data_IF_900804817725
#
_entry.id   IF_900804817725
#
_cell.length_a   1.000
_cell.length_b   1.000
_cell.length_c   1.000
_cell.angle_alpha   90.00
_cell.angle_beta   90.00
_cell.angle_gamma   90.00
#
_symmetry.space_group_name_H-M   'P 1'
#
loop_
_entity.id
_entity.type
_entity.pdbx_description
1 polymer ?
#
# COMPACT_ATOMS: atom_id res chain seq x y z
N UNK A 1 19.42 15.46 -19.59
CA UNK A 1 18.40 14.73 -18.77
C UNK A 1 19.13 13.24 -18.41
N UNK A 2 19.77 12.67 -17.42
CA UNK A 2 20.20 11.64 -17.25
C UNK A 2 19.11 10.50 -17.65
N UNK A 3 19.02 9.49 -18.19
CA UNK A 3 17.83 8.13 -18.65
C UNK A 3 17.44 7.95 -17.06
N UNK A 4 16.60 7.04 -17.17
CA UNK A 4 15.69 6.28 -16.36
C UNK A 4 16.46 5.27 -15.59
N UNK A 5 16.83 4.52 -16.43
CA UNK A 5 18.21 3.36 -15.95
C UNK A 5 19.07 4.23 -15.04
N UNK A 6 19.94 5.38 -15.57
CA UNK A 6 20.85 5.90 -14.72
C UNK A 6 20.78 6.61 -13.28
N UNK A 7 18.93 6.88 -13.25
CA UNK A 7 18.40 7.37 -11.96
C UNK A 7 18.34 6.25 -10.97
N UNK A 8 17.73 5.29 -11.66
CA UNK A 8 17.22 3.97 -11.01
C UNK A 8 19.05 3.23 -10.19
N UNK A 9 19.46 3.82 -11.16
CA UNK A 9 20.86 2.97 -10.79
C UNK A 9 21.60 3.75 -9.35
N UNK A 10 21.90 5.41 -10.00
CA UNK A 10 21.89 6.37 -8.72
C UNK A 10 20.93 6.41 -7.16
N UNK A 11 19.80 5.58 -7.08
CA UNK A 11 19.35 5.87 -6.00
C UNK A 11 19.53 4.43 -5.38
N UNK A 12 19.42 3.68 -6.21
CA UNK A 12 19.79 2.62 -5.15
C UNK A 12 20.76 1.81 -4.29
N UNK A 13 22.08 2.67 -4.75
CA UNK A 13 22.87 2.37 -3.99
C UNK A 13 23.29 3.50 -2.90
N UNK A 14 22.47 4.51 -2.49
CA UNK A 14 22.05 5.14 -1.37
C UNK A 14 21.09 4.48 -0.74
N UNK A 15 20.20 4.08 -1.10
CA UNK A 15 18.99 3.34 -0.56
C UNK A 15 19.56 2.26 0.24
N UNK A 16 20.34 1.33 -0.38
CA UNK A 16 20.90 -0.05 0.25
C UNK A 16 22.01 0.46 1.50
N UNK A 17 22.50 1.45 1.34
CA UNK A 17 23.06 2.16 2.93
C UNK A 17 21.67 2.77 3.67
N UNK A 18 21.25 3.06 3.16
CA UNK A 18 19.73 3.80 4.53
C UNK A 18 19.26 3.31 4.91
N UNK A 19 18.26 2.05 4.03
CA UNK A 19 17.54 0.59 4.52
C UNK A 19 18.77 -0.38 5.53
N UNK A 20 19.48 -0.65 5.08
CA UNK A 20 20.70 -1.39 5.90
C UNK A 20 21.05 -0.73 7.34
N UNK A 21 21.43 0.52 7.33
CA UNK A 21 21.36 0.95 8.57
C UNK A 21 20.36 1.32 9.45
N UNK A 22 19.37 1.61 8.67
CA UNK A 22 17.62 1.96 9.40
C UNK A 22 17.44 0.28 10.52
N UNK A 23 17.94 -0.93 9.13
CA UNK A 23 17.66 -1.67 10.40
C UNK A 23 18.23 -2.64 10.93
N UNK A 24 19.51 -2.40 11.17
CA UNK A 24 20.51 -2.70 11.97
C UNK A 24 20.48 -1.60 13.16
N UNK A 25 19.89 -0.70 13.04
CA UNK A 25 19.55 0.08 14.55
C UNK A 25 18.74 -0.16 15.44
N UNK A 26 19.14 -1.18 16.29
CA UNK A 26 18.13 -2.09 17.34
C UNK A 26 16.94 -0.89 17.54
N UNK A 27 16.98 0.55 17.97
CA UNK A 27 16.22 1.36 18.30
C UNK A 27 14.71 1.09 17.67
N UNK A 28 15.33 1.12 16.08
CA UNK A 28 14.18 0.98 15.17
C UNK A 28 13.46 -0.21 15.16
N UNK A 29 13.51 -1.36 15.71
CA UNK A 29 13.00 -2.55 15.86
C UNK A 29 11.92 -2.54 17.16
N UNK A 30 12.84 -1.70 18.06
CA UNK A 30 12.59 -1.38 19.66
C UNK A 30 11.10 -0.81 19.52
N UNK A 31 11.08 0.48 18.95
CA UNK A 31 10.21 1.14 18.90
C UNK A 31 8.82 1.00 17.96
N UNK A 32 8.95 0.18 16.79
CA UNK A 32 7.99 -0.39 15.72
C UNK A 32 7.84 -1.68 15.84
N UNK A 33 8.49 -2.55 16.41
CA UNK A 33 8.00 -4.29 16.79
C UNK A 33 8.00 -4.61 18.33
N UNK A 34 8.92 -4.03 19.04
CA UNK A 34 9.04 -4.95 20.26
C UNK A 34 8.00 -3.95 21.27
N UNK A 35 8.05 -2.80 21.17
CA UNK A 35 7.30 -2.08 22.29
C UNK A 35 5.83 -2.21 22.14
N UNK A 36 5.45 -1.63 20.75
CA UNK A 36 3.77 -1.74 20.05
C UNK A 36 3.14 -3.44 20.56
N UNK A 37 4.30 -4.39 20.56
CA UNK A 37 4.08 -6.06 20.95
C UNK A 37 3.66 -5.87 22.12
N UNK A 38 4.67 -5.54 23.11
CA UNK A 38 4.67 -5.61 24.57
C UNK A 38 3.93 -4.79 25.33
N UNK A 39 3.92 -3.40 25.51
CA UNK A 39 2.99 -2.57 25.59
C UNK A 39 2.02 -1.85 25.18
N UNK A 40 1.56 -2.57 24.06
CA UNK A 40 0.03 -2.60 23.33
C UNK A 40 -1.01 -3.57 23.03
N UNK A 41 -0.37 -4.83 22.26
CA UNK A 41 -0.73 -5.61 21.81
C UNK A 41 -1.32 -6.80 23.10
N UNK A 42 -0.44 -7.42 23.34
CA UNK A 42 -0.15 -8.08 24.28
C UNK A 42 -0.75 -7.74 25.84
N UNK A 43 -0.98 -6.67 26.40
CA UNK A 43 -1.78 -6.10 27.72
C UNK A 43 -2.83 -6.39 27.07
N UNK A 44 -3.26 -5.49 26.25
CA UNK A 44 -4.85 -5.85 25.58
C UNK A 44 -5.42 -7.37 24.85
N UNK A 45 -4.45 -8.03 24.40
CA UNK A 45 -5.19 -9.37 24.36
C UNK A 45 -5.29 -10.05 25.67
N UNK A 46 -4.56 -9.38 26.87
CA UNK A 46 -4.65 -10.09 27.69
C UNK A 46 -6.23 -9.79 28.66
N UNK A 47 -6.81 -8.48 28.70
CA UNK A 47 -7.65 -7.65 29.48
C UNK A 47 -8.75 -7.16 28.73
N UNK A 48 -8.51 -7.02 27.30
CA UNK A 48 -9.72 -7.23 26.68
C UNK A 48 -10.34 -5.46 26.93
N UNK A 49 -9.20 -4.33 27.82
CA UNK A 49 -10.13 -3.42 27.76
C UNK A 49 -8.87 -2.42 27.55
N UNK A 50 -7.47 -2.34 28.09
CA UNK A 50 -6.04 -1.56 28.00
C UNK A 50 -5.81 -1.16 26.81
N UNK A 51 -5.85 -0.02 26.19
CA UNK A 51 -5.07 0.46 24.98
C UNK A 51 -6.01 0.21 23.74
N UNK A 52 -7.19 -0.13 23.50
CA UNK A 52 -8.10 -0.36 22.63
C UNK A 52 -7.74 0.56 21.29
N UNK A 53 -7.79 2.30 21.76
CA UNK A 53 -7.59 2.96 21.12
C UNK A 53 -5.90 3.28 20.46
N UNK A 54 -4.93 2.42 20.99
CA UNK A 54 -3.90 2.88 20.28
C UNK A 54 -3.52 1.31 20.10
N UNK A 55 -4.31 0.04 20.01
CA UNK A 55 -4.46 -1.20 18.78
C UNK A 55 -3.56 -0.70 17.38
N UNK A 56 -4.47 0.11 16.89
CA UNK A 56 -4.29 0.27 15.56
C UNK A 56 -3.15 1.29 15.19
N UNK A 57 -2.46 2.36 15.87
CA UNK A 57 -0.86 2.53 15.83
C UNK A 57 -0.27 1.67 15.64
N UNK A 58 -0.13 0.65 16.89
CA UNK A 58 0.64 -0.52 16.86
C UNK A 58 0.30 -1.37 15.67
N UNK A 59 -0.32 -1.71 15.14
CA UNK A 59 -0.24 -2.42 13.99
C UNK A 59 -0.12 -1.53 12.81
N UNK A 60 0.40 -0.62 12.84
CA UNK A 60 0.91 0.25 12.03
C UNK A 60 2.34 0.64 11.78
N UNK A 61 2.66 0.49 13.14
CA UNK A 61 4.20 0.30 13.35
C UNK A 61 4.74 -1.05 12.88
N UNK A 62 3.98 -2.04 13.37
CA UNK A 62 4.58 -3.37 13.21
C UNK A 62 4.74 -3.62 11.34
N UNK A 63 3.65 -3.49 11.37
CA UNK A 63 3.25 -3.07 9.53
C UNK A 63 4.22 -2.75 8.85
N UNK A 64 5.20 -1.11 9.32
CA UNK A 64 6.24 -0.86 8.80
C UNK A 64 7.73 -1.10 9.09
N UNK A 65 8.02 -1.82 10.37
CA UNK A 65 8.68 -2.76 10.23
C UNK A 65 8.80 -3.66 9.19
N UNK A 66 7.75 -4.32 9.29
CA UNK A 66 8.11 -5.52 8.14
C UNK A 66 8.18 -4.97 7.01
N UNK A 67 7.85 -4.02 6.17
CA UNK A 67 7.71 -3.28 4.88
C UNK A 67 9.47 -2.77 5.04
N UNK A 68 10.19 -2.40 5.68
CA UNK A 68 11.36 -1.61 5.85
C UNK A 68 12.20 -2.96 6.06
N UNK A 69 12.12 -4.53 6.61
CA UNK A 69 12.80 -6.03 6.50
C UNK A 69 12.66 -6.26 5.00
N UNK A 70 11.04 -6.18 4.42
CA UNK A 70 10.68 -6.18 3.18
C UNK A 70 12.26 -5.45 1.78
N UNK A 71 11.99 -4.25 2.48
CA UNK A 71 13.10 -3.33 1.23
C UNK A 71 14.40 -4.15 1.84
N UNK A 72 14.77 -4.39 2.85
CA UNK A 72 16.18 -4.74 3.47
C UNK A 72 16.55 -5.92 2.43
N UNK A 73 15.73 -7.08 2.53
CA UNK A 73 16.15 -8.35 1.82
C UNK A 73 16.24 -7.87 0.33
N UNK A 74 15.22 -7.18 -0.45
CA UNK A 74 14.98 -6.90 -1.86
C UNK A 74 15.95 -6.35 -2.39
N UNK A 75 17.05 -5.21 -1.47
CA UNK A 75 18.13 -4.56 -1.99
C UNK A 75 19.58 -5.03 -1.30
N UNK A 76 19.68 -5.59 -0.07
CA UNK A 76 20.59 -5.88 0.30
C UNK A 76 20.94 -7.36 0.18
N UNK A 77 19.98 -8.44 0.08
CA UNK A 77 19.77 -9.70 -0.18
C UNK A 77 20.45 -10.47 -1.54
N UNK A 78 19.32 -9.32 -2.63
CA UNK A 78 18.43 -9.86 -3.43
C UNK A 78 17.98 -10.81 -3.61
N UNK A 79 16.93 -10.66 -2.79
CA UNK A 79 15.77 -12.21 -2.25
C UNK A 79 14.45 -11.07 -2.36
N UNK A 80 13.62 -12.39 -3.20
CA UNK A 80 11.97 -11.52 -2.94
C UNK A 80 11.37 -12.00 -1.48
N UNK A 81 10.98 -10.81 -0.83
CA UNK A 81 10.64 -10.68 0.59
C UNK A 81 9.17 -11.00 0.64
N UNK A 82 8.67 -12.42 0.26
CA UNK A 82 7.15 -12.77 0.42
C UNK A 82 6.60 -12.73 2.25
N UNK A 83 7.67 -13.40 2.57
CA UNK A 83 7.01 -12.88 4.24
C UNK A 83 6.67 -11.58 4.42
N UNK A 84 7.67 -11.07 4.29
CA UNK A 84 7.88 -9.76 4.89
C UNK A 84 6.56 -8.77 4.50
N UNK A 85 6.83 -8.89 3.03
CA UNK A 85 5.36 -8.19 2.29
C UNK A 85 4.16 -8.41 2.50
N UNK A 86 4.25 -10.03 2.80
CA UNK A 86 2.26 -10.46 3.24
C UNK A 86 2.47 -9.69 4.70
N UNK A 87 3.41 -10.17 5.75
CA UNK A 87 3.13 -9.74 7.18
C UNK A 87 2.71 -8.12 7.15
N UNK A 88 3.82 -7.17 5.86
CA UNK A 88 3.26 -5.50 6.62
C UNK A 88 1.93 -5.33 5.76
N UNK A 89 1.69 -6.29 4.60
CA UNK A 89 -0.03 -6.25 4.16
C UNK A 89 -0.90 -6.36 5.39
N UNK A 90 -0.81 -7.64 5.48
CA UNK A 90 -2.04 -7.98 6.57
C UNK A 90 -2.06 -7.36 8.05
N UNK A 91 -1.03 -6.34 8.66
CA UNK A 91 -0.70 -5.63 9.54
C UNK A 91 -1.68 -3.72 9.23
N UNK A 92 -1.05 -4.15 7.87
CA UNK A 92 -1.59 -2.59 7.55
C UNK A 92 -3.03 -2.99 7.20
N UNK A 93 -3.56 -3.62 6.53
CA UNK A 93 -5.47 -3.72 6.45
C UNK A 93 -5.42 -3.81 7.73
N UNK A 94 -5.46 -4.99 8.65
CA UNK A 94 -5.92 -4.71 9.98
C UNK A 94 -5.75 -3.16 10.97
N UNK A 95 -4.34 -2.41 10.70
CA UNK A 95 -4.59 -1.21 11.14
C UNK A 95 -5.83 -0.75 10.77
N UNK A 96 -6.43 -0.29 9.43
CA UNK A 96 -7.44 0.53 8.86
C UNK A 96 -8.73 -0.14 9.52
N UNK A 97 -8.75 -1.31 9.55
CA UNK A 97 -9.90 -1.83 9.87
C UNK A 97 -10.34 -1.94 11.18
N UNK A 98 -9.12 -1.59 12.43
CA UNK A 98 -9.48 -1.67 13.90
C UNK A 98 -9.54 -0.12 13.91
N UNK A 99 -8.95 0.80 12.98
CA UNK A 99 -8.55 1.80 13.40
C UNK A 99 -10.56 3.00 12.81
N UNK A 100 -10.97 1.88 11.93
CA UNK A 100 -12.25 2.70 10.98
C UNK A 100 -13.51 1.72 12.67
N UNK A 101 -13.22 0.85 13.33
CA UNK A 101 -14.27 0.59 14.35
C UNK A 101 -13.92 1.15 15.23
N UNK A 102 -12.98 1.76 15.69
CA UNK A 102 -12.74 2.77 17.15
C UNK A 102 -13.57 3.99 16.98
N UNK A 103 -13.18 4.75 15.38
CA UNK A 103 -13.71 5.92 15.19
C UNK A 103 -15.37 5.84 14.96
N UNK A 104 -15.66 4.45 14.84
CA UNK A 104 -17.63 4.19 15.25
C UNK A 104 -17.54 4.05 16.27
N UNK A 105 -17.24 3.58 17.48
CA UNK A 105 -17.30 3.48 18.64
C UNK A 105 -17.82 4.51 19.32
N UNK A 106 -18.43 4.16 20.81
CA UNK A 106 -18.77 5.33 21.68
C UNK A 106 -17.85 5.90 22.25
N UNK A 107 -16.45 5.86 22.40
CA UNK A 107 -15.44 6.44 22.39
C UNK A 107 -14.62 6.80 21.33
N UNK A 108 -14.41 7.40 20.27
CA UNK A 108 -14.32 7.22 19.28
C UNK A 108 -12.09 7.73 19.47
N UNK A 109 -11.52 7.53 18.75
CA UNK A 109 -10.10 7.70 19.16
C UNK A 109 -9.91 8.95 17.64
N UNK A 110 -8.84 10.12 17.90
CA UNK A 110 -8.51 10.94 16.62
C UNK A 110 -8.12 10.80 15.12
N UNK A 111 -8.31 9.33 14.82
CA UNK A 111 -7.88 8.71 13.51
C UNK A 111 -8.46 9.77 12.32
N UNK A 112 -7.89 9.65 10.95
CA UNK A 112 -8.35 9.97 10.10
C UNK A 112 -7.37 9.15 8.90
N UNK A 113 -8.66 9.26 8.02
CA UNK A 113 -8.49 8.48 7.07
C UNK A 113 -8.16 9.56 5.80
N UNK A 114 -7.20 10.30 5.98
CA UNK A 114 -6.48 11.12 4.30
C UNK A 114 -6.90 10.01 3.01
N UNK A 115 -6.10 10.35 1.66
CA UNK A 115 -6.76 10.07 0.68
C UNK A 115 -5.71 8.80 0.49
N UNK A 116 -4.31 9.25 1.14
CA UNK A 116 -3.28 8.19 1.05
C UNK A 116 -3.12 6.64 1.28
N UNK A 117 -3.81 7.00 2.45
CA UNK A 117 -4.41 4.84 3.02
C UNK A 117 -4.77 4.25 1.48
N UNK A 118 -5.30 5.00 0.45
CA UNK A 118 -6.13 4.56 -0.73
C UNK A 118 -4.97 3.63 -1.42
N UNK A 119 -3.71 3.74 -1.19
CA UNK A 119 -2.27 3.51 -2.08
C UNK A 119 -2.87 1.44 -1.19
N UNK A 120 -2.96 1.64 -0.38
CA UNK A 120 -2.92 0.35 0.47
C UNK A 120 -3.79 -1.34 -0.17
N UNK A 121 -5.16 -0.26 -0.75
CA UNK A 121 -5.61 -1.19 -1.91
C UNK A 121 -4.89 -1.19 -3.31
N UNK A 122 -4.10 -1.01 -4.04
CA UNK A 122 -3.18 -1.16 -4.77
C UNK A 122 -2.59 -2.29 -4.01
N UNK A 123 -1.80 -1.95 -2.96
CA UNK A 123 -0.68 -3.13 -2.47
C UNK A 123 -1.91 -4.66 -2.58
N UNK A 124 -2.90 -4.18 -1.64
CA UNK A 124 -3.68 -5.60 -1.47
C UNK A 124 -4.26 -6.29 -2.66
N UNK A 125 -4.41 -5.30 -4.28
CA UNK A 125 -4.67 -6.31 -5.29
C UNK A 125 -2.78 -6.74 -6.36
N UNK A 126 -1.74 -5.78 -6.04
CA UNK A 126 -0.44 -6.63 -6.63
C UNK A 126 -0.55 -7.60 -5.57
N UNK A 127 -0.42 -7.85 -4.26
CA UNK A 127 -0.70 -9.03 -3.21
C UNK A 127 -1.46 -10.48 -3.96
N UNK A 128 -2.43 -9.72 -4.80
CA UNK A 128 -3.52 -11.14 -5.05
C UNK A 128 -4.42 -11.02 -4.14
N UNK A 129 -4.91 -10.43 -3.18
CA UNK A 129 -5.77 -10.74 -2.35
C UNK A 129 -7.44 -9.93 -2.37
N UNK A 130 -7.97 -9.78 -3.08
CA UNK A 130 -8.89 -9.11 -3.48
C UNK A 130 -9.95 -9.18 -2.88
N UNK A 131 -9.98 -9.69 -2.11
CA UNK A 131 -11.54 -9.48 -0.84
C UNK A 131 -10.72 -8.49 0.12
N UNK A 132 -10.01 -8.75 0.58
CA UNK A 132 -9.17 -7.25 1.34
C UNK A 132 -8.74 -6.38 0.72
N UNK A 133 -8.44 -5.90 -0.58
CA UNK A 133 -8.95 -5.10 -1.06
C UNK A 133 -10.17 -4.61 -1.52
N UNK A 134 -11.02 -5.33 -1.72
CA UNK A 134 -12.41 -4.83 -1.75
C UNK A 134 -13.19 -4.25 -0.14
N UNK A 135 -12.63 -5.39 0.58
CA UNK A 135 -13.23 -4.65 2.21
C UNK A 135 -12.12 -3.23 2.64
N UNK A 136 -11.01 -3.22 2.51
CA UNK A 136 -10.21 -2.15 2.74
C UNK A 136 -11.02 -0.90 1.93
N UNK A 137 -11.07 -1.07 0.63
CA UNK A 137 -12.00 0.29 -0.28
C UNK A 137 -12.87 0.54 0.05
N UNK A 138 -14.25 -0.01 0.82
CA UNK A 138 -15.32 0.04 1.29
C UNK A 138 -15.50 1.12 2.84
N UNK A 139 -14.13 0.09 3.55
CA UNK A 139 -13.78 0.61 4.75
C UNK A 139 -13.24 2.25 4.67
N UNK A 140 -12.39 2.88 3.53
CA UNK A 140 -12.12 3.78 3.38
C UNK A 140 -13.43 4.67 2.67
N UNK A 141 -13.61 4.51 1.67
CA UNK A 141 -15.16 5.01 1.07
C UNK A 141 -15.82 5.67 2.17
N UNK A 142 -16.24 5.00 3.16
CA UNK A 142 -17.37 5.09 4.20
C UNK A 142 -16.55 6.12 5.15
N UNK A 143 -15.36 6.08 5.19
CA UNK A 143 -14.74 7.04 6.13
C UNK A 143 -14.67 8.30 5.20
N UNK A 144 -14.62 8.41 4.37
CA UNK A 144 -14.59 9.67 3.56
C UNK A 144 -15.82 10.43 3.71
N UNK A 145 -17.41 9.58 3.29
CA UNK A 145 -18.43 10.20 3.35
C UNK A 145 -18.46 10.69 5.13
N UNK A 146 -17.99 10.22 5.71
CA UNK A 146 -18.07 10.72 7.41
C UNK A 146 -17.29 11.68 7.88
N UNK A 147 -16.30 11.72 7.63
CA UNK A 147 -15.67 13.12 7.98
C UNK A 147 -15.40 14.35 7.12
N UNK A 148 -15.06 15.59 7.21
CA UNK A 148 -15.05 16.86 6.90
C UNK A 148 -14.25 17.11 5.96
N UNK A 149 -13.06 16.79 5.89
CA UNK A 149 -11.57 16.36 5.02
C UNK A 149 -11.87 15.14 4.65
N UNK A 150 -12.86 14.59 4.67
CA UNK A 150 -12.67 13.31 3.99
C UNK A 150 -13.07 12.72 2.72
N UNK A 151 -13.94 13.57 2.28
CA UNK A 151 -14.60 13.65 0.79
C UNK A 151 -13.34 13.78 -0.67
N UNK A 152 -12.12 13.44 0.14
CA UNK A 152 -10.56 13.76 -0.95
C UNK A 152 -10.58 15.17 -1.12
N UNK A 153 -10.50 15.68 0.37
CA UNK A 153 -10.28 16.93 0.29
C UNK A 153 -8.77 17.87 0.46
N UNK A 154 -7.97 16.77 -0.99
CA UNK A 154 -6.83 17.05 -1.06
C UNK A 154 -7.16 17.42 -2.47
N UNK A 155 -6.81 18.70 -2.91
CA UNK A 155 -6.55 19.01 -3.61
C UNK A 155 -6.14 18.42 -5.12
N UNK A 156 -6.30 17.66 -5.81
CA UNK A 156 -5.47 17.04 -7.14
C UNK A 156 -3.95 17.87 -7.66
N UNK A 157 -4.07 19.45 -7.64
CA UNK A 157 -3.44 20.09 -8.39
C UNK A 157 -2.02 20.16 -7.72
N UNK A 158 -1.49 18.38 -7.24
CA UNK A 158 -0.07 18.99 -6.70
C UNK A 158 0.49 17.30 -6.25
N UNK A 159 1.61 16.73 -6.61
CA UNK A 159 2.45 16.12 -6.46
C UNK A 159 2.39 16.44 -4.82
N UNK A 160 1.82 15.60 -4.26
CA UNK A 160 1.38 14.34 -3.77
C UNK A 160 0.04 13.50 -3.94
N UNK A 161 -0.32 13.92 -4.96
CA UNK A 161 -1.67 13.46 -4.97
C UNK A 161 -2.26 12.07 -5.72
N UNK A 162 -1.18 11.98 -6.81
CA UNK A 162 -1.85 11.07 -7.78
C UNK A 162 -1.88 9.15 -7.61
N UNK A 163 -1.11 8.87 -6.80
CA UNK A 163 -0.56 7.81 -6.46
C UNK A 163 -2.20 7.30 -5.75
N UNK A 164 -2.76 7.93 -4.82
CA UNK A 164 -4.10 7.39 -3.83
C UNK A 164 -5.09 7.52 -5.00
N UNK A 165 -5.13 8.46 -6.18
CA UNK A 165 -5.88 8.74 -7.50
C UNK A 165 -5.88 7.82 -7.72
N UNK A 166 -4.66 6.82 -8.52
CA UNK A 166 -4.57 6.47 -9.47
C UNK A 166 -5.05 4.52 -8.76
N UNK A 167 -5.13 4.54 -7.48
CA UNK A 167 -5.31 3.29 -6.31
C UNK A 167 -6.81 3.54 -7.18
N UNK A 168 -7.22 4.54 -6.55
CA UNK A 168 -8.97 4.77 -6.52
C UNK A 168 -9.30 4.50 -8.36
N UNK A 169 -8.88 4.49 -9.15
CA UNK A 169 -9.31 4.89 -10.93
C UNK A 169 -8.76 3.13 -10.55
N UNK A 170 -7.76 2.31 -10.16
CA UNK A 170 -7.76 1.08 -10.78
C UNK A 170 -8.99 0.30 -9.98
N UNK A 171 -9.14 0.54 -8.63
CA UNK A 171 -10.34 -0.10 -8.05
C UNK A 171 -11.43 0.11 -8.92
N UNK A 172 -11.39 0.95 -8.94
CA UNK A 172 -13.00 1.67 -10.08
C UNK A 172 -13.04 0.66 -11.34
N UNK A 173 -12.00 0.63 -12.18
CA UNK A 173 -12.11 -0.01 -13.41
C UNK A 173 -11.99 -1.71 -13.00
N UNK A 174 -11.03 -2.22 -11.51
CA UNK A 174 -11.90 -3.55 -11.15
C UNK A 174 -13.18 -4.00 -11.34
N UNK A 175 -13.85 -3.12 -9.93
CA UNK A 175 -15.21 -3.30 -9.90
C UNK A 175 -16.10 -3.00 -10.99
N UNK A 176 -15.73 -2.36 -12.24
CA UNK A 176 -16.53 -1.97 -12.84
C UNK A 176 -17.67 -0.66 -12.54
N UNK A 177 -16.74 -0.17 -11.77
CA UNK A 177 -17.84 0.81 -11.13
C UNK A 177 -17.49 2.21 -11.42
N UNK A 178 -18.76 3.05 -12.19
CA UNK A 178 -19.17 4.28 -12.28
C UNK A 178 -19.00 5.51 -11.25
N UNK A 179 -18.58 5.32 -9.96
CA UNK A 179 -19.32 6.35 -9.34
C UNK A 179 -18.02 7.21 -9.40
N UNK A 180 -18.45 8.68 -8.95
CA UNK A 180 -17.49 10.12 -9.23
C UNK A 180 -17.68 10.82 -7.95
N UNK A 181 -16.05 10.55 -7.42
CA UNK A 181 -16.21 11.64 -6.51
C UNK A 181 -15.84 13.19 -6.84
N UNK A 182 -16.07 14.59 -6.00
CA UNK A 182 -16.34 15.90 -6.18
C UNK A 182 -14.81 16.10 -6.01
N UNK A 183 -13.58 15.46 -6.33
CA UNK A 183 -12.20 16.27 -6.30
C UNK A 183 -11.49 14.96 -7.37
N UNK A 184 -12.14 14.00 -7.65
CA UNK A 184 -11.46 13.21 -8.95
C UNK A 184 -10.74 13.54 -10.09
N UNK A 185 -9.92 13.45 -10.15
CA UNK A 185 -8.93 13.98 -10.87
C UNK A 185 -9.50 13.46 -12.67
N UNK A 186 -9.93 14.18 -13.97
CA UNK A 186 -9.93 13.56 -15.13
C UNK A 186 -9.01 12.73 -15.00
N UNK A 187 -9.23 11.38 -16.52
CA UNK A 187 -8.38 10.87 -16.61
C UNK A 187 -7.30 11.22 -17.19
N UNK A 188 -7.73 12.01 -18.18
CA UNK A 188 -6.66 13.22 -18.78
C UNK A 188 -5.71 14.03 -18.22
N UNK A 189 -6.00 13.82 -16.47
CA UNK A 189 -5.39 14.70 -15.60
C UNK A 189 -4.15 14.18 -15.26
N UNK A 190 -3.72 12.62 -14.84
CA UNK A 190 -3.47 11.55 -15.00
C UNK A 190 -1.83 11.90 -14.68
N UNK A 191 -1.69 12.52 -16.09
CA UNK A 191 0.01 12.60 -16.34
C UNK A 191 -0.04 11.39 -17.24
N UNK A 192 1.05 10.46 -16.98
CA UNK A 192 1.51 9.10 -17.57
C UNK A 192 0.69 7.95 -17.24
N UNK A 193 0.30 8.55 -16.39
CA UNK A 193 -0.68 7.19 -15.65
C UNK A 193 -2.13 7.46 -16.45
N UNK A 194 -2.48 8.30 -17.69
CA UNK A 194 -3.90 8.16 -18.10
C UNK A 194 -3.13 7.19 -19.02
N UNK A 195 -2.56 6.80 -20.08
CA UNK A 195 -2.56 5.96 -21.34
C UNK A 195 -2.67 4.09 -20.21
N UNK A 196 -1.95 4.45 -19.48
CA UNK A 196 -1.98 2.95 -18.27
C UNK A 196 -3.69 2.61 -18.10
N UNK A 197 -4.43 3.67 -18.03
CA UNK A 197 -5.63 3.52 -17.24
C UNK A 197 -6.73 3.11 -18.45
N UNK A 198 -6.21 3.83 -19.59
CA UNK A 198 -7.25 3.68 -20.90
C UNK A 198 -7.07 2.05 -21.21
N UNK A 199 -5.71 1.94 -21.29
CA UNK A 199 -5.22 0.12 -21.99
C UNK A 199 -5.56 -0.55 -21.22
N UNK A 200 -5.64 -0.19 -19.76
CA UNK A 200 -5.84 -1.60 -18.53
C UNK A 200 -6.26 -3.27 -19.27
N UNK A 201 -7.46 -2.64 -20.20
CA UNK A 201 -8.14 -4.05 -20.28
C UNK A 201 -8.27 -4.41 -21.50
N UNK A 202 -7.25 -3.54 -22.53
CA UNK A 202 -6.95 -3.68 -23.66
C UNK A 202 -6.47 -5.31 -24.05
N UNK A 203 -7.29 -5.81 -25.00
CA UNK A 203 -6.40 -7.05 -25.53
C UNK A 203 -5.08 -7.62 -26.03
N UNK A 204 -4.42 -6.38 -26.53
CA UNK A 204 -3.69 -6.09 -27.33
C UNK A 204 -2.20 -6.09 -25.77
N UNK A 205 -1.55 -7.27 -25.72
CA UNK A 205 -0.72 -6.92 -24.60
C UNK A 205 0.57 -5.38 -25.17
N UNK A 206 0.84 -5.43 -26.45
CA UNK A 206 1.71 -4.57 -26.25
C UNK A 206 1.10 -2.59 -26.21
N UNK A 207 -0.18 -2.42 -26.67
CA UNK A 207 -0.39 -1.60 -26.31
C UNK A 207 -0.63 -1.31 -24.91
N UNK A 208 -0.94 -2.65 -24.14
CA UNK A 208 -0.77 -1.87 -22.59
C UNK A 208 0.51 -1.56 -21.91
N UNK A 209 1.74 -2.41 -22.60
CA UNK A 209 2.90 -2.70 -22.88
C UNK A 209 3.70 -1.31 -22.35
N UNK A 210 3.59 -0.63 -23.60
CA UNK A 210 4.02 0.50 -24.23
C UNK A 210 3.08 1.75 -23.21
N UNK A 211 1.78 1.59 -22.68
CA UNK A 211 1.18 2.65 -21.64
C UNK A 211 1.88 2.31 -19.68
N UNK A 212 2.15 0.90 -19.90
CA UNK A 212 3.07 1.05 -18.97
C UNK A 212 4.50 1.34 -18.11
N UNK A 213 5.06 1.24 -19.73
CA UNK A 213 6.73 1.51 -19.84
C UNK A 213 6.37 2.62 -19.64
N UNK A 214 5.41 3.72 -20.05
CA UNK A 214 5.63 5.40 -19.81
C UNK A 214 5.23 5.68 -18.00
N UNK A 215 4.03 4.66 -17.61
CA UNK A 215 3.25 5.06 -15.97
C UNK A 215 4.73 4.64 -15.68
N UNK A 216 5.69 3.51 -15.74
CA UNK A 216 7.06 3.37 -14.99
C UNK A 216 8.10 4.75 -14.87
N UNK A 217 8.08 5.12 -16.52
CA UNK A 217 8.98 6.10 -16.88
C UNK A 217 8.95 7.28 -15.82
N UNK A 218 7.64 7.48 -15.86
CA UNK A 218 7.15 8.88 -14.38
C UNK A 218 7.41 8.19 -12.81
N UNK A 219 6.57 6.89 -12.48
CA UNK A 219 7.08 6.81 -11.12
C UNK A 219 8.49 6.86 -11.30
N UNK A 220 9.22 6.44 -12.38
CA UNK A 220 10.96 6.34 -12.03
C UNK A 220 10.89 7.65 -11.78
N UNK A 221 10.73 8.49 -12.94
CA UNK A 221 10.91 9.81 -12.21
C UNK A 221 11.34 10.75 -11.16
N UNK A 222 10.08 10.76 -10.52
CA UNK A 222 9.90 10.96 -9.29
C UNK A 222 10.74 10.61 -8.25
N UNK A 223 11.53 9.69 -8.43
CA UNK A 223 12.66 9.41 -7.41
C UNK A 223 13.76 10.05 -7.44
N UNK A 224 14.09 10.47 -6.25
CA UNK A 224 15.49 11.36 -5.86
C UNK A 224 15.69 12.80 -6.17
N UNK A 225 14.41 13.39 -7.03
CA UNK A 225 14.39 14.79 -7.49
C UNK A 225 14.14 16.07 -6.60
N UNK A 226 13.32 16.05 -5.23
CA UNK A 226 13.68 16.51 -4.19
C UNK A 226 13.23 15.72 -2.70
N UNK A 227 13.64 17.00 -1.07
CA UNK A 227 13.36 16.37 -0.63
C UNK A 227 11.57 16.33 0.35
N UNK A 228 10.70 16.53 -1.09
CA UNK A 228 9.43 16.43 -1.09
C UNK A 228 9.03 15.63 -1.40
N UNK A 229 10.07 14.12 -2.35
CA UNK A 229 9.35 13.87 -3.00
C UNK A 229 8.51 12.31 -2.80
N UNK A 230 7.48 12.17 -3.01
CA UNK A 230 6.54 11.32 -2.48
C UNK A 230 6.32 9.88 -3.14
N UNK A 231 7.27 9.55 -4.07
CA UNK A 231 7.75 8.53 -4.37
C UNK A 231 8.42 7.56 -3.66
N UNK A 232 9.23 8.78 -3.06
CA UNK A 232 10.18 8.02 -1.50
C UNK A 232 9.54 7.98 -0.20
N UNK A 233 8.82 8.81 -0.46
CA UNK A 233 7.94 9.14 1.18
C UNK A 233 7.44 7.92 1.46
N UNK A 234 6.54 7.20 0.22
CA UNK A 234 5.64 5.85 0.71
C UNK A 234 6.34 4.85 0.46
N UNK A 235 7.46 4.72 0.52
CA UNK A 235 8.05 3.28 0.14
C UNK A 235 8.35 2.37 -1.08
N UNK A 236 7.15 3.30 -2.01
CA UNK A 236 6.93 2.49 -3.42
C UNK A 236 7.75 2.61 -4.46
N UNK A 237 8.49 3.61 -4.08
CA UNK A 237 9.61 3.54 -5.08
C UNK A 237 10.11 1.91 -5.15
N UNK A 238 10.43 1.43 -4.19
CA UNK A 238 10.48 -0.19 -4.53
C UNK A 238 9.48 -1.02 -4.64
N UNK A 239 8.90 -0.86 -3.82
CA UNK A 239 7.11 -1.64 -4.46
C UNK A 239 6.16 -0.89 -5.21
N UNK A 240 6.78 -1.16 -7.12
CA UNK A 240 5.44 0.12 -7.69
C UNK A 240 4.08 -0.59 -7.35
N UNK A 241 3.81 -0.86 -6.44
CA UNK A 241 2.30 -1.39 -6.09
C UNK A 241 1.45 -0.97 -7.19
N UNK A 242 1.05 0.08 -7.06
CA UNK A 242 0.15 0.75 -7.97
C UNK A 242 0.31 -0.13 -10.02
N UNK A 243 1.30 -0.62 -10.43
CA UNK A 243 1.86 -0.97 -11.85
C UNK A 243 1.53 -2.44 -11.61
N UNK A 244 1.96 -2.78 -10.18
CA UNK A 244 1.98 -4.64 -10.08
C UNK A 244 0.46 -4.73 -9.93
N UNK A 245 -0.32 -3.76 -9.35
CA UNK A 245 -2.17 -3.87 -9.50
C UNK A 245 -2.69 -3.62 -10.94
N UNK A 246 -2.06 -2.83 -11.33
CA UNK A 246 -2.51 -3.15 -12.80
C UNK A 246 -2.35 -4.14 -13.69
N UNK A 247 -1.15 -4.78 -13.72
CA UNK A 247 -0.62 -6.06 -14.47
C UNK A 247 -1.11 -7.11 -13.47
N UNK A 248 -1.67 -7.38 -12.39
CA UNK A 248 -2.87 -8.51 -11.82
C UNK A 248 -4.09 -7.93 -11.89
N UNK A 249 -4.47 -7.17 -12.40
CA UNK A 249 -6.09 -6.74 -12.85
C UNK A 249 -6.48 -7.41 -14.09
N UNK A 250 -5.19 -7.10 -15.06
CA UNK A 250 -4.81 -7.96 -16.47
C UNK A 250 -4.80 -9.57 -16.32
N UNK A 251 -4.26 -9.86 -15.28
CA UNK A 251 -4.19 -11.31 -15.24
C UNK A 251 -5.22 -12.11 -14.58
N UNK A 252 -5.78 -11.39 -13.99
CA UNK A 252 -7.57 -11.97 -13.48
C UNK A 252 -8.18 -11.87 -14.27
N UNK A 253 -8.09 -10.86 -15.60
CA UNK A 253 -9.46 -10.84 -16.71
C UNK A 253 -8.57 -11.59 -17.36
N UNK A 254 -7.55 -13.02 -17.29
CA UNK A 254 -6.96 -13.74 -18.41
C UNK A 254 -6.59 -12.97 -19.52
N UNK A 255 -6.29 -11.87 -18.84
CA UNK A 255 -5.51 -11.03 -20.57
C UNK A 255 -3.58 -11.34 -20.27
N UNK A 256 -3.61 -11.51 -21.04
CA UNK A 256 -1.61 -11.69 -21.30
C UNK A 256 -1.35 -10.07 -21.11
N UNK A 257 0.26 -10.17 -20.35
CA UNK A 257 0.79 -9.03 -19.77
C UNK A 257 1.80 -9.25 -20.58
N UNK A 258 2.50 -8.17 -21.01
CA UNK A 258 3.36 -8.18 -22.16
C UNK A 258 5.20 -8.39 -21.41
N UNK A 259 6.25 -8.09 -21.84
CA UNK A 259 7.49 -8.45 -21.43
C UNK A 259 7.79 -7.30 -20.18
N UNK A 260 7.70 -7.88 -19.13
CA UNK A 260 8.24 -6.98 -18.10
C UNK A 260 9.60 -6.48 -18.04
N UNK A 261 10.28 -6.45 -19.18
CA UNK A 261 11.56 -6.26 -19.13
C UNK A 261 12.27 -4.82 -18.59
N UNK A 262 11.56 -3.88 -18.46
CA UNK A 262 11.49 -2.57 -18.03
C UNK A 262 12.63 -2.41 -17.62
N UNK A 263 13.29 -0.99 -17.29
CA UNK A 263 14.01 -1.06 -15.88
C UNK A 263 13.93 -1.06 -14.50
N UNK A 264 12.39 -0.86 -14.25
CA UNK A 264 11.97 -0.48 -12.86
C UNK A 264 11.46 -1.81 -12.56
N UNK A 265 10.62 -2.67 -13.42
CA UNK A 265 10.70 -3.85 -12.84
C UNK A 265 11.52 -5.09 -12.60
N UNK A 266 13.11 -4.42 -12.73
CA UNK A 266 14.19 -5.30 -12.40
C UNK A 266 14.79 -4.80 -12.00
N UNK A 267 14.58 -3.34 -10.95
CA UNK A 267 15.46 -2.61 -10.34
C UNK A 267 16.03 -3.35 -9.02
N UNK A 268 14.61 -4.16 -8.62
CA UNK A 268 14.96 -5.09 -6.90
C UNK A 268 14.17 -6.41 -7.49
N UNK A 269 14.23 -7.21 -6.78
CA UNK A 269 13.29 -8.33 -6.28
C UNK A 269 11.88 -7.61 -6.23
N UNK A 270 11.46 -6.70 -5.04
CA UNK A 270 10.13 -6.20 -4.90
C UNK A 270 9.60 -5.68 -6.31
N UNK A 271 10.08 -5.20 -7.00
CA UNK A 271 9.49 -4.45 -8.04
C UNK A 271 9.10 -5.61 -9.18
N UNK A 272 9.64 -6.75 -9.05
CA UNK A 272 8.99 -7.80 -9.79
C UNK A 272 7.58 -8.08 -9.99
N UNK A 273 6.78 -8.15 -10.39
CA UNK A 273 5.42 -8.44 -10.72
C UNK A 273 6.22 -10.55 -10.27
N UNK A 274 5.04 -11.20 -9.08
CA UNK A 274 4.59 -12.02 -8.35
C UNK A 274 3.76 -12.33 -9.04
N UNK A 275 3.23 -14.22 -8.68
CA UNK A 275 2.45 -14.78 -8.38
C UNK A 275 1.64 -14.04 -7.03
N UNK A 276 0.24 -14.79 -6.83
CA UNK A 276 -0.38 -14.01 -6.07
C UNK A 276 0.19 -14.91 -5.03
N UNK A 277 0.11 -14.09 -3.59
CA UNK A 277 0.95 -14.58 -2.17
C UNK A 277 -0.35 -14.89 -1.27
N UNK A 278 -0.47 -15.97 -0.52
CA UNK A 278 -1.41 -16.60 0.20
C UNK A 278 -0.99 -15.45 1.49
N UNK A 279 -2.47 -15.33 1.65
CA UNK A 279 -3.00 -14.36 3.24
C UNK A 279 -2.28 -15.01 4.16
N UNK A 280 -1.63 -14.76 4.96
CA UNK A 280 0.05 -15.41 6.06
C UNK A 280 -1.42 -15.63 7.24
N UNK A 281 -0.83 -16.27 7.85
CA UNK A 281 -1.52 -16.88 9.17
C UNK A 281 -0.79 -16.41 10.10
N UNK A 282 -0.98 -15.27 11.29
CA UNK A 282 0.26 -14.89 12.24
C UNK A 282 -0.52 -14.75 13.85
N UNK A 283 0.21 -15.27 14.65
CA UNK A 283 -0.24 -15.92 16.14
C UNK A 283 -0.39 -14.66 16.64
N UNK A 284 -0.52 -13.75 16.62
CA UNK A 284 -0.52 -12.65 17.37
C UNK A 284 -1.88 -11.75 17.03
N UNK A 285 -2.50 -11.55 15.67
CA UNK A 285 -3.41 -11.01 14.90
C UNK A 285 -4.54 -12.07 15.07
N UNK A 286 -3.98 -13.58 15.13
CA UNK A 286 -5.50 -14.56 15.34
C UNK A 286 -5.84 -14.99 16.96
N UNK A 287 -5.15 -14.00 17.93
CA UNK A 287 -5.58 -13.85 19.37
C UNK A 287 -6.00 -12.36 19.86
N UNK A 288 -5.53 -11.05 19.10
CA UNK A 288 -5.97 -10.13 18.84
C UNK A 288 -7.14 -9.61 18.63
N UNK A 289 -7.67 -10.21 17.33
CA UNK A 289 -8.57 -9.85 16.57
C UNK A 289 -10.27 -10.22 17.25
N UNK A 290 -10.11 -11.46 17.40
CA UNK A 290 -10.91 -11.90 18.47
C UNK A 290 -11.74 -11.44 19.82
N UNK A 291 -10.46 -10.52 20.13
CA UNK A 291 -10.38 -10.01 21.99
C UNK A 291 -10.63 -8.33 21.11
N UNK A 292 -10.55 -7.76 20.03
CA UNK A 292 -10.84 -6.53 19.70
C UNK A 292 -12.06 -6.26 19.12
N UNK A 293 -13.01 -7.50 18.28
CA UNK A 293 -13.91 -7.58 18.16
C UNK A 293 -14.96 -7.50 19.50
N UNK A 294 -14.73 -8.62 20.26
CA UNK A 294 -15.34 -8.55 21.60
C UNK A 294 -15.34 -7.05 22.45
N UNK A 295 -14.35 -6.74 22.23
CA UNK A 295 -14.51 -5.02 23.18
C UNK A 295 -14.87 -4.14 22.21
N UNK A 296 -15.06 -3.95 20.69
CA UNK A 296 -15.57 -3.11 19.78
C UNK A 296 -16.95 -3.33 19.51
N UNK A 297 -17.76 -4.68 19.59
CA UNK A 297 -19.07 -4.81 19.42
C UNK A 297 -19.32 -4.45 18.16
N UNK A 298 -18.77 -3.96 16.77
CA UNK A 298 -18.91 -3.47 15.33
C UNK A 298 -17.90 -3.51 14.60
N UNK A 299 -16.92 -4.55 15.36
CA UNK A 299 -16.09 -5.16 13.90
C UNK A 299 -15.87 -6.48 13.77
N UNK A 300 -16.33 -6.82 12.00
CA UNK A 300 -16.32 -8.06 11.89
C UNK A 300 -15.13 -8.51 11.31
N UNK A 301 -15.04 -9.83 11.53
CA UNK A 301 -13.59 -10.34 11.30
C UNK A 301 -13.62 -11.33 10.20
N UNK A 302 -14.55 -11.33 9.21
CA UNK A 302 -14.83 -12.18 8.10
C UNK A 302 -14.41 -11.09 6.69
N UNK A 303 -13.23 -11.31 6.07
CA UNK A 303 -12.79 -10.77 4.67
C UNK A 303 -12.94 -11.72 3.85
#
# INVERSE_FOLDING_TARGET
MPSVAQTITANLNQEKRNIRDWVEDSFNKEILYDEPLSETIEPFIRDGKSEKKLVPDALGSIASWHMRMAMNKSLNEALYPADEIARSGIYRFWHYECAHAVMESDDPAGYKFPMRPFTEVSTMLALGWLSHANRLAETIFDRWDAQTDGNGAVAWKGLPQYLPWLSVKLYKAWRGSDEAYDLEPDDGEMGEFSPLLETLFDPRPHTFGEALAKAADFHASGCGTDDYDVVNEEELWFFPVELLAACRLRQQRGLDLPPLDYPLFNATPLCRFQNALPVPFDETLAKLLPAYAAATNKFDLKV
#
